data_IF_685846854325
#
_entry.id   IF_685846854325
#
_cell.length_a   1.000
_cell.length_b   1.000
_cell.length_c   1.000
_cell.angle_alpha   90.00
_cell.angle_beta   90.00
_cell.angle_gamma   90.00
#
_symmetry.space_group_name_H-M   'P 1'
#
loop_
_entity.id
_entity.type
_entity.pdbx_description
1 polymer ?
#
# COMPACT_ATOMS: atom_id res chain seq x y z
N UNK A 1 -16.49 -15.60 4.67
CA UNK A 1 -16.43 -14.71 4.30
C UNK A 1 -17.32 -13.57 4.95
N UNK A 2 -16.92 -12.07 5.62
CA UNK A 2 -17.53 -11.36 6.23
C UNK A 2 -18.47 -10.81 5.15
N UNK A 3 -20.01 -10.35 5.77
CA UNK A 3 -21.14 -10.38 5.08
C UNK A 3 -21.39 -8.39 5.94
N UNK A 4 -21.08 -7.73 6.70
CA UNK A 4 -21.73 -7.14 6.96
C UNK A 4 -20.46 -6.59 8.41
N UNK A 5 -20.53 -5.59 8.68
CA UNK A 5 -19.67 -5.04 9.76
C UNK A 5 -17.94 -4.03 9.13
N UNK A 6 -17.22 -3.79 10.36
CA UNK A 6 -16.51 -2.91 10.08
C UNK A 6 -15.36 -3.49 10.59
N UNK A 7 -14.34 -3.41 10.27
CA UNK A 7 -12.63 -3.64 11.25
C UNK A 7 -11.63 -3.05 10.86
N UNK A 8 -10.98 -2.31 11.63
CA UNK A 8 -9.70 -1.25 12.05
C UNK A 8 -8.72 -1.92 12.38
N UNK A 9 -7.59 -1.52 11.28
CA UNK A 9 -6.06 -1.92 12.42
C UNK A 9 -5.41 -0.41 12.57
N UNK A 10 -4.52 0.12 13.38
CA UNK A 10 -3.70 0.82 12.96
C UNK A 10 -2.42 0.02 13.92
N UNK A 11 -1.67 0.32 12.88
CA UNK A 11 0.28 -0.59 13.55
C UNK A 11 0.96 0.79 13.52
N UNK A 12 1.47 1.08 14.82
CA UNK A 12 2.73 2.46 15.06
C UNK A 12 3.70 1.81 15.46
N UNK A 13 5.17 2.00 14.81
CA UNK A 13 6.22 1.30 14.50
C UNK A 13 7.66 2.69 14.79
N UNK A 14 8.39 2.59 15.47
CA UNK A 14 9.41 3.27 15.64
C UNK A 14 10.74 2.76 16.14
N UNK A 15 11.97 3.17 15.20
CA UNK A 15 13.20 2.47 15.61
C UNK A 15 13.83 3.88 15.37
N UNK A 16 14.66 3.41 16.35
CA UNK A 16 15.64 4.71 17.02
C UNK A 16 17.05 4.20 17.42
N UNK A 17 17.93 4.42 16.98
CA UNK A 17 19.95 4.10 16.88
C UNK A 17 19.92 4.28 18.66
N UNK A 18 19.52 5.37 19.34
CA UNK A 18 19.12 5.47 20.91
C UNK A 18 18.69 3.76 21.13
N UNK A 19 17.74 3.06 20.69
CA UNK A 19 17.50 1.71 21.15
C UNK A 19 18.74 0.04 20.73
N UNK A 20 19.58 1.12 19.89
CA UNK A 20 20.40 -0.42 19.09
C UNK A 20 19.70 -0.37 17.16
N UNK A 21 18.93 0.41 16.84
CA UNK A 21 18.26 0.47 15.69
C UNK A 21 19.35 0.89 14.52
N UNK A 22 19.87 0.36 13.29
CA UNK A 22 21.09 1.20 13.01
C UNK A 22 20.40 2.35 11.88
N UNK A 23 19.29 2.68 12.20
CA UNK A 23 18.21 3.79 11.22
C UNK A 23 17.30 4.38 12.05
N UNK A 24 16.74 5.64 12.36
CA UNK A 24 16.06 6.37 13.04
C UNK A 24 15.12 6.63 11.82
N UNK A 25 13.84 5.79 12.40
CA UNK A 25 12.54 6.40 11.45
C UNK A 25 11.28 6.05 12.46
N UNK A 26 9.82 6.51 12.08
CA UNK A 26 8.64 6.46 12.78
C UNK A 26 7.79 5.42 11.62
N UNK A 27 6.97 4.57 11.60
CA UNK A 27 5.93 3.93 10.96
C UNK A 27 4.56 4.33 11.04
N UNK A 28 3.71 4.41 10.66
CA UNK A 28 2.11 4.58 10.83
C UNK A 28 1.77 3.55 9.58
N UNK A 29 0.60 2.37 9.83
CA UNK A 29 0.30 1.49 8.71
C UNK A 29 -1.53 1.32 9.59
N UNK A 30 -2.45 2.11 8.87
CA UNK A 30 -3.64 2.07 9.62
C UNK A 30 -4.31 0.99 7.70
N UNK A 31 -5.08 0.38 8.65
CA UNK A 31 -6.22 -0.09 7.69
C UNK A 31 -7.51 -0.36 8.02
N UNK A 32 -8.43 0.09 7.14
CA UNK A 32 -9.90 -0.16 7.49
C UNK A 32 -10.77 -1.26 6.13
N UNK A 33 -11.10 -2.25 6.78
CA UNK A 33 -12.24 -2.83 5.83
C UNK A 33 -13.98 -2.28 6.52
N UNK A 34 -14.41 -2.47 5.61
CA UNK A 34 -16.05 -2.24 5.89
C UNK A 34 -16.83 -3.11 4.58
N UNK A 35 -18.08 -3.69 5.64
CA UNK A 35 -18.78 -4.69 4.78
C UNK A 35 -20.13 -3.94 4.64
N UNK A 36 -21.11 -4.31 4.07
CA UNK A 36 -22.24 -3.53 3.95
C UNK A 36 -23.15 -5.04 2.93
N UNK A 37 -24.42 -5.42 3.65
CA UNK A 37 -24.76 -6.34 2.74
C UNK A 37 -26.14 -6.03 2.78
N UNK A 38 -26.59 -6.38 1.64
CA UNK A 38 -28.03 -5.22 1.08
C UNK A 38 -28.63 -6.36 -0.08
N UNK A 39 -29.98 -5.98 -0.23
CA UNK A 39 -30.88 -6.90 -1.43
C UNK A 39 -31.00 -8.39 -1.03
N UNK A 40 -31.28 -8.47 0.58
CA UNK A 40 -32.07 -9.86 1.57
C UNK A 40 -30.86 -10.83 1.53
N UNK A 41 -29.48 -10.37 2.25
CA UNK A 41 -28.63 -11.01 2.35
C UNK A 41 -28.02 -11.27 1.51
N UNK A 42 -28.17 -10.99 0.04
CA UNK A 42 -27.52 -11.59 -0.96
C UNK A 42 -26.55 -11.37 -1.95
N UNK A 43 -26.49 -9.47 -1.42
CA UNK A 43 -25.28 -8.64 -2.34
C UNK A 43 -24.62 -8.34 -1.03
N UNK A 44 -23.02 -8.36 -1.28
CA UNK A 44 -22.34 -7.66 -0.39
C UNK A 44 -21.24 -7.01 -1.07
N UNK A 45 -21.23 -5.17 -0.52
CA UNK A 45 -20.54 -4.30 -0.84
C UNK A 45 -19.41 -4.27 0.08
N UNK A 46 -17.98 -4.65 -0.45
CA UNK A 46 -16.91 -4.39 0.46
C UNK A 46 -15.94 -3.65 0.21
N UNK A 47 -15.12 -2.98 1.08
CA UNK A 47 -14.23 -1.83 0.32
C UNK A 47 -13.09 -2.32 1.74
N UNK A 48 -12.04 -1.86 1.56
CA UNK A 48 -10.43 -1.97 1.67
C UNK A 48 -9.95 -0.81 1.65
N UNK A 49 -9.29 0.08 2.69
CA UNK A 49 -8.58 0.86 2.46
C UNK A 49 -7.11 0.94 3.31
N UNK A 50 -6.18 1.13 2.72
CA UNK A 50 -4.86 0.78 3.41
C UNK A 50 -3.96 2.35 3.33
N UNK A 51 -3.42 2.96 4.31
CA UNK A 51 -3.15 3.86 4.58
C UNK A 51 -1.32 3.86 5.48
N UNK A 52 -0.44 4.21 5.04
CA UNK A 52 0.80 4.09 5.38
C UNK A 52 1.69 5.37 5.00
N UNK A 53 2.75 5.40 6.12
CA UNK A 53 2.88 6.71 6.27
C UNK A 53 4.35 6.65 7.23
N UNK A 54 5.68 6.63 6.58
CA UNK A 54 6.57 6.82 7.15
C UNK A 54 7.55 7.94 7.50
N UNK A 55 8.46 8.15 8.10
CA UNK A 55 9.21 9.37 7.99
C UNK A 55 10.26 9.25 8.58
N UNK A 56 11.41 9.11 8.42
CA UNK A 56 13.10 9.24 8.72
C UNK A 56 13.17 10.74 9.81
N UNK A 57 14.23 10.10 10.86
CA UNK A 57 14.46 11.56 11.58
C UNK A 57 16.24 11.30 11.79
N UNK A 58 16.73 12.54 12.11
CA UNK A 58 18.23 11.93 12.58
C UNK A 58 19.38 12.02 11.60
N UNK A 59 20.29 12.04 12.00
CA UNK A 59 21.81 11.76 11.12
C UNK A 59 21.26 10.42 10.32
N UNK A 60 21.31 10.05 9.30
CA UNK A 60 21.19 8.79 8.65
C UNK A 60 22.88 8.32 8.44
N UNK A 61 23.15 7.33 9.11
CA UNK A 61 24.01 6.86 8.80
C UNK A 61 24.16 5.53 7.55
N UNK A 62 22.65 5.70 7.13
CA UNK A 62 22.91 4.40 5.86
C UNK A 62 22.85 4.85 4.80
N UNK A 63 22.91 6.04 4.50
CA UNK A 63 22.53 6.95 3.00
C UNK A 63 24.05 6.13 2.56
N UNK A 64 25.07 5.55 2.55
CA UNK A 64 26.28 5.28 2.75
C UNK A 64 26.43 4.31 1.91
N UNK A 65 25.65 3.94 0.54
CA UNK A 65 26.53 3.67 -0.38
C UNK A 65 27.27 5.12 -1.19
N UNK A 66 28.77 4.61 -1.85
CA UNK A 66 28.90 5.64 -2.53
C UNK A 66 28.14 6.07 -3.78
N UNK A 67 27.37 5.55 -4.03
CA UNK A 67 25.93 6.05 -5.29
C UNK A 67 24.94 6.81 -4.73
N UNK A 68 25.06 7.00 -3.48
CA UNK A 68 24.18 8.20 -2.94
C UNK A 68 24.72 8.81 -2.33
N UNK A 69 26.01 9.09 -2.11
CA UNK A 69 26.79 10.28 -1.59
C UNK A 69 27.00 11.67 -2.49
N UNK A 70 26.58 11.59 -3.82
CA UNK A 70 27.06 12.32 -4.87
C UNK A 70 25.53 12.72 -5.26
N UNK A 71 24.61 12.38 -4.74
CA UNK A 71 23.24 12.15 -5.47
C UNK A 71 22.51 12.83 -4.24
N UNK A 72 22.39 13.64 -3.35
CA UNK A 72 21.42 14.37 -3.01
C UNK A 72 20.91 15.32 -3.47
N UNK A 73 20.76 15.59 -4.87
CA UNK A 73 20.09 16.48 -5.26
C UNK A 73 19.25 15.55 -6.82
N UNK A 74 20.01 14.47 -6.52
CA UNK A 74 18.92 13.59 -7.65
C UNK A 74 17.87 12.45 -6.98
N UNK A 75 16.77 12.50 -7.82
CA UNK A 75 15.68 12.28 -7.27
C UNK A 75 15.82 10.16 -7.59
N UNK A 76 16.91 9.92 -7.29
CA UNK A 76 16.79 8.33 -7.50
C UNK A 76 15.94 7.39 -5.97
N UNK A 77 15.10 6.87 -6.23
CA UNK A 77 14.24 6.43 -4.86
C UNK A 77 15.19 5.57 -4.25
N UNK A 78 16.08 4.83 -4.44
CA UNK A 78 16.74 3.84 -3.71
C UNK A 78 17.55 4.43 -2.89
N UNK A 79 18.27 5.98 -2.72
CA UNK A 79 18.64 6.81 -1.68
C UNK A 79 17.71 7.46 -0.75
N UNK A 80 16.85 6.50 0.19
CA UNK A 80 16.04 6.88 1.15
C UNK A 80 16.37 6.34 1.96
N UNK A 81 16.42 7.21 3.38
CA UNK A 81 17.05 6.92 4.63
C UNK A 81 16.26 6.27 5.60
N UNK A 82 15.03 5.44 5.34
CA UNK A 82 14.78 4.49 5.39
C UNK A 82 14.92 3.13 4.71
N UNK A 83 15.87 2.07 5.44
CA UNK A 83 16.10 0.84 4.93
C UNK A 83 15.03 0.31 3.62
N UNK A 84 15.92 -0.35 3.07
CA UNK A 84 14.36 -1.13 1.82
C UNK A 84 13.61 -2.32 2.39
N UNK A 85 13.77 -3.17 3.32
CA UNK A 85 13.10 -3.97 4.04
C UNK A 85 11.50 -3.32 4.75
N UNK A 86 12.40 -2.26 5.20
CA UNK A 86 11.67 -1.00 6.61
C UNK A 86 10.28 -0.55 5.01
N UNK A 87 10.91 -0.25 4.12
CA UNK A 87 9.83 0.73 3.50
C UNK A 87 8.71 0.03 3.37
N UNK A 88 7.27 0.80 2.75
CA UNK A 88 5.83 0.51 2.64
C UNK A 88 6.12 0.07 0.93
N UNK A 89 5.20 -1.16 0.69
CA UNK A 89 5.15 -1.49 -0.53
C UNK A 89 3.85 -2.12 -1.20
N UNK A 90 3.24 -1.94 -1.91
CA UNK A 90 1.94 -2.45 -2.68
C UNK A 90 2.23 -3.22 -3.98
N UNK A 91 0.99 -4.10 -3.98
CA UNK A 91 1.35 -4.79 -5.37
C UNK A 91 0.97 -6.28 -5.18
N UNK A 92 0.33 -6.86 -6.05
CA UNK A 92 0.42 -8.44 -5.86
C UNK A 92 -1.69 -8.85 -5.84
N UNK A 93 -1.54 -9.75 -5.86
CA UNK A 93 -2.96 -11.13 -5.31
C UNK A 93 -3.82 -10.22 -4.31
N UNK A 94 -3.14 -9.91 -3.04
CA UNK A 94 -4.01 -9.62 -1.63
C UNK A 94 -4.09 -7.77 -1.54
N UNK A 95 -3.13 -7.30 -2.21
CA UNK A 95 -2.63 -5.51 -2.48
C UNK A 95 -3.48 -5.15 -3.10
N UNK A 96 -2.91 -4.84 -4.28
CA UNK A 96 -3.17 -3.99 -5.60
C UNK A 96 -3.65 -4.98 -6.96
N UNK A 97 -4.13 -5.54 -7.61
CA UNK A 97 -4.59 -6.25 -7.92
C UNK A 97 -4.33 -5.68 -9.73
N UNK A 98 -3.51 -6.29 -10.77
CA UNK A 98 -2.83 -5.87 -11.73
C UNK A 98 -1.34 -5.76 -11.16
N UNK A 99 -0.80 -5.25 -10.36
CA UNK A 99 1.03 -5.03 -10.36
C UNK A 99 1.11 -6.41 -9.84
N UNK A 100 2.06 -6.99 -10.35
CA UNK A 100 3.13 -8.11 -9.43
C UNK A 100 3.43 -7.75 -7.92
N UNK A 101 3.78 -8.62 -7.19
CA UNK A 101 4.31 -8.64 -5.96
C UNK A 101 5.26 -7.54 -5.86
N UNK A 102 4.99 -6.35 -4.75
CA UNK A 102 5.71 -5.41 -4.58
C UNK A 102 6.13 -4.13 -5.43
N UNK A 103 5.05 -3.98 -7.00
CA UNK A 103 5.80 -3.97 -8.35
C UNK A 103 4.90 -2.63 -8.23
N UNK A 104 4.19 -1.77 -7.63
CA UNK A 104 3.13 -0.64 -7.44
C UNK A 104 3.82 0.30 -6.45
N UNK A 105 4.53 0.82 -7.31
CA UNK A 105 5.08 2.41 -6.81
C UNK A 105 6.92 2.74 -7.46
N UNK A 106 7.72 3.29 -6.75
CA UNK A 106 8.87 3.52 -7.14
C UNK A 106 9.64 2.35 -7.50
N UNK A 107 10.52 2.60 -8.42
CA UNK A 107 11.73 2.06 -8.93
C UNK A 107 13.00 2.50 -8.92
N UNK A 108 13.86 1.33 -8.57
CA UNK A 108 15.31 1.87 -8.95
C UNK A 108 15.71 1.79 -10.70
N UNK A 109 16.62 3.00 -10.59
CA UNK A 109 16.36 3.28 -12.50
C UNK A 109 17.53 2.56 -13.37
N UNK A 110 18.57 1.96 -12.31
CA UNK A 110 19.17 0.58 -13.20
C UNK A 110 18.63 -0.29 -13.30
N UNK A 111 18.08 -0.63 -12.58
CA UNK A 111 17.92 -2.29 -12.34
C UNK A 111 16.29 -2.80 -12.01
N UNK A 112 15.45 -1.57 -12.17
CA UNK A 112 14.20 -1.63 -12.44
C UNK A 112 13.33 -2.32 -11.29
N UNK A 113 14.09 -2.95 -10.18
CA UNK A 113 13.53 -3.76 -9.08
C UNK A 113 12.27 -2.28 -8.41
N UNK A 114 11.96 -3.08 -7.47
CA UNK A 114 11.08 -2.03 -6.71
C UNK A 114 11.62 -1.97 -5.45
N UNK A 115 11.64 -0.63 -5.17
CA UNK A 115 12.26 0.26 -4.06
C UNK A 115 11.40 0.56 -2.93
N UNK A 116 10.06 0.52 -2.64
CA UNK A 116 9.58 0.99 -1.98
C UNK A 116 9.11 2.43 -1.63
N UNK A 117 8.66 2.69 -0.81
CA UNK A 117 8.35 4.13 -0.71
C UNK A 117 7.97 4.93 0.47
N UNK A 118 8.10 5.41 1.07
CA UNK A 118 7.58 6.22 2.31
C UNK A 118 6.24 7.00 2.78
N UNK A 119 5.23 6.40 1.22
CA UNK A 119 3.83 6.62 1.60
C UNK A 119 3.08 5.48 0.84
N UNK A 120 2.18 5.15 1.56
CA UNK A 120 1.16 3.68 0.68
C UNK A 120 -0.08 4.02 0.50
N UNK A 121 -1.10 4.46 -0.42
CA UNK A 121 -2.19 4.52 -0.29
C UNK A 121 -3.16 3.16 -1.53
N UNK A 122 -3.88 2.68 -0.73
CA UNK A 122 -4.50 1.44 -1.59
C UNK A 122 -5.77 1.44 -0.87
N UNK A 123 -6.99 1.31 -2.09
CA UNK A 123 -8.13 1.54 -1.64
C UNK A 123 -8.50 0.40 -2.94
N UNK A 124 -9.44 -0.89 -2.51
CA UNK A 124 -10.40 -2.04 -3.10
C UNK A 124 -11.69 -1.47 -2.68
N UNK A 125 -12.85 -1.40 -3.91
CA UNK A 125 -14.21 -1.61 -3.80
C UNK A 125 -14.12 -3.63 -4.07
N UNK A 126 -15.01 -3.74 -3.87
CA UNK A 126 -15.81 -5.51 -4.24
C UNK A 126 -17.03 -5.52 -3.94
N UNK A 127 -17.76 -5.65 -5.26
CA UNK A 127 -19.25 -6.28 -5.05
C UNK A 127 -19.51 -7.60 -5.53
N UNK A 128 -19.95 -8.49 -4.23
CA UNK A 128 -20.00 -9.81 -4.43
C UNK A 128 -21.21 -9.88 -4.81
N UNK A 129 -21.82 -11.20 -5.71
CA UNK A 129 -23.27 -11.02 -6.04
C UNK A 129 -23.37 -12.49 -6.42
N UNK A 130 -24.25 -13.36 -5.60
CA UNK A 130 -24.80 -14.53 -5.66
C UNK A 130 -24.97 -15.14 -7.54
N UNK A 131 -24.60 -16.00 -8.14
CA UNK A 131 -24.44 -16.93 -9.67
C UNK A 131 -26.65 -16.98 -9.90
N UNK A 132 -27.15 -16.85 -10.45
CA UNK A 132 -27.80 -17.78 -10.62
C UNK A 132 -27.94 -19.53 -10.53
N UNK A 133 -28.98 -19.42 -9.99
CA UNK A 133 -28.79 -21.48 -10.18
C UNK A 133 -28.46 -22.22 -10.90
N UNK A 134 -27.55 -22.56 -10.88
CA UNK A 134 -27.41 -23.24 -12.31
C UNK A 134 -27.31 -24.66 -12.04
N UNK A 135 -27.95 -25.35 -13.35
CA UNK A 135 -28.30 -27.26 -13.07
C UNK A 135 -26.65 -27.65 -13.02
N UNK A 136 -27.13 -28.72 -11.90
CA UNK A 136 -25.95 -29.70 -12.16
C UNK A 136 -24.28 -29.01 -10.84
N UNK A 137 -24.93 -27.31 -10.82
CA UNK A 137 -23.57 -26.53 -9.88
C UNK A 137 -24.25 -26.06 -8.41
N UNK A 138 -25.62 -26.30 -8.43
CA UNK A 138 -26.37 -25.39 -7.12
C UNK A 138 -25.73 -23.59 -7.27
N UNK A 139 -25.76 -23.76 -6.05
CA UNK A 139 -25.18 -22.44 -5.42
C UNK A 139 -24.10 -21.73 -4.95
N UNK A 140 -23.48 -22.63 -5.82
CA UNK A 140 -21.90 -22.82 -5.41
C UNK A 140 -20.97 -22.12 -5.99
N UNK A 141 -21.76 -20.94 -7.07
CA UNK A 141 -20.84 -20.07 -8.09
C UNK A 141 -21.23 -18.72 -7.23
N UNK A 142 -20.33 -17.90 -7.10
CA UNK A 142 -20.60 -16.14 -6.78
C UNK A 142 -19.74 -15.85 -8.25
N UNK A 143 -20.31 -14.48 -8.26
CA UNK A 143 -19.48 -13.19 -9.02
C UNK A 143 -18.83 -12.19 -8.13
N UNK A 144 -17.89 -11.56 -8.63
CA UNK A 144 -17.35 -10.87 -8.07
C UNK A 144 -16.35 -9.71 -8.63
N UNK A 145 -17.42 -8.48 -8.86
CA UNK A 145 -16.87 -7.40 -9.27
C UNK A 145 -15.73 -6.76 -8.08
N UNK A 146 -14.68 -6.19 -8.97
CA UNK A 146 -13.59 -5.35 -8.04
C UNK A 146 -13.13 -4.39 -9.36
N UNK A 147 -12.70 -3.75 -8.06
CA UNK A 147 -12.11 -1.89 -8.28
C UNK A 147 -11.06 -1.80 -7.83
N UNK A 148 -9.91 -1.99 -7.87
CA UNK A 148 -8.61 -1.91 -7.09
C UNK A 148 -7.93 -0.17 -7.67
N UNK A 149 -7.40 1.10 -6.85
CA UNK A 149 -6.91 1.66 -7.25
C UNK A 149 -5.75 2.21 -5.46
N UNK A 150 -4.48 2.41 -6.02
CA UNK A 150 -3.27 3.01 -5.46
C UNK A 150 -2.45 3.10 -5.88
N UNK A 151 -1.18 3.58 -4.84
CA UNK A 151 0.13 3.68 -5.49
C UNK A 151 1.29 3.69 -4.30
N UNK A 152 2.58 3.14 -4.54
CA UNK A 152 3.36 3.75 -3.23
C UNK A 152 3.95 4.77 -4.01
N UNK A 153 3.80 6.04 -2.85
CA UNK A 153 4.89 7.10 -3.41
C UNK A 153 6.26 7.50 -2.31
N UNK A 154 7.31 8.19 -3.04
CA UNK A 154 8.66 8.24 -2.65
C UNK A 154 8.21 9.07 -1.41
N UNK A 155 7.31 10.68 -2.03
CA UNK A 155 7.53 11.79 -0.37
C UNK A 155 5.82 11.40 -0.76
N UNK A 156 5.24 11.68 0.40
CA UNK A 156 4.16 11.59 0.94
C UNK A 156 3.07 12.96 0.63
N UNK A 157 3.78 13.93 0.07
CA UNK A 157 3.38 15.07 -0.65
C UNK A 157 2.46 14.57 -2.13
N UNK A 158 2.80 13.50 -2.69
CA UNK A 158 2.51 13.08 -4.05
C UNK A 158 1.42 12.24 -3.63
N UNK A 159 1.09 11.71 -2.70
CA UNK A 159 -0.08 11.43 -2.28
C UNK A 159 -1.41 11.51 -2.62
N UNK A 160 -1.44 12.84 -2.86
CA UNK A 160 -2.30 14.15 -3.08
C UNK A 160 -2.00 15.12 -3.45
N UNK A 161 -2.21 15.08 -4.72
CA UNK A 161 -1.79 16.12 -6.11
C UNK A 161 -2.82 16.91 -5.89
N UNK A 162 -2.16 18.61 -5.47
CA UNK A 162 -3.21 19.54 -5.35
C UNK A 162 -3.76 19.76 -6.69
N UNK A 163 -4.85 20.09 -6.76
CA UNK A 163 -6.07 20.36 -7.77
C UNK A 163 -4.86 21.05 -8.68
N UNK A 164 -4.51 21.99 -8.27
CA UNK A 164 -3.75 23.36 -8.74
C UNK A 164 -2.37 22.80 -9.84
N UNK A 165 -1.95 21.35 -10.44
CA UNK A 165 -1.39 20.93 -11.61
C UNK A 165 -1.90 20.87 -12.82
N UNK A 166 -2.96 20.89 -12.68
CA UNK A 166 -4.06 20.26 -14.45
C UNK A 166 -3.36 22.14 -15.18
N UNK A 167 -2.29 22.22 -15.21
CA UNK A 167 -2.22 23.37 -16.50
C UNK A 167 -1.63 22.53 -17.80
#
# INVERSE_FOLDING_TARGET
>A
NATKGSYSTIQAFVASSKFGSQADFWKVDGSNSTYYEFGKEKYVFARNTRIGYEHPWGPNPNVGNDACLGDLLTTNPSCSAVPLPERLYAGGATSLRGFGINLAGPRDLQTGYPVGGTAVFVNTFELRMPAPTLPYVGNSVNFVLFHDMGNVFQNPGDMFPSFTRFH
#
